data_IF_449095791468
#
_entry.id   IF_449095791468
#
_cell.length_a   1.000
_cell.length_b   1.000
_cell.length_c   1.000
_cell.angle_alpha   90.00
_cell.angle_beta   90.00
_cell.angle_gamma   90.00
#
_symmetry.space_group_name_H-M   'P 1'
#
loop_
_entity.id
_entity.type
_entity.pdbx_description
1 polymer ?
#
# COMPACT_ATOMS: atom_id res chain seq x y z
N UNK A 1 41.55 -24.31 38.91
CA UNK A 1 41.76 -24.56 37.33
C UNK A 1 40.78 -24.09 36.34
N UNK A 2 40.54 -23.48 35.99
CA UNK A 2 39.88 -22.17 35.83
C UNK A 2 39.34 -21.88 34.36
N UNK A 3 38.83 -22.74 33.46
CA UNK A 3 38.54 -22.47 31.97
C UNK A 3 37.31 -23.35 31.78
N UNK A 4 36.58 -22.78 31.45
CA UNK A 4 35.07 -23.23 30.21
C UNK A 4 33.95 -21.94 30.59
N UNK A 5 33.84 -20.53 30.49
CA UNK A 5 33.26 -19.68 30.79
C UNK A 5 33.27 -18.55 29.44
N UNK A 6 33.37 -18.89 27.90
CA UNK A 6 33.55 -18.45 27.26
C UNK A 6 32.99 -18.50 25.46
N UNK A 7 31.66 -19.25 25.46
CA UNK A 7 31.38 -20.21 24.29
C UNK A 7 30.02 -20.04 24.16
N UNK A 8 29.20 -19.03 24.93
CA UNK A 8 27.49 -18.80 24.78
C UNK A 8 27.18 -17.87 24.82
N UNK A 9 27.78 -16.58 24.55
CA UNK A 9 27.17 -14.71 24.16
C UNK A 9 26.44 -15.65 22.94
N UNK A 10 25.34 -16.54 22.95
CA UNK A 10 24.54 -16.45 21.83
C UNK A 10 23.82 -14.67 21.72
N UNK A 11 24.17 -14.74 20.57
CA UNK A 11 23.60 -13.15 20.17
C UNK A 11 22.44 -13.33 20.01
N UNK A 12 22.01 -12.39 20.97
CA UNK A 12 20.24 -12.17 20.97
C UNK A 12 20.56 -10.80 20.70
N UNK A 13 20.78 -10.94 19.20
CA UNK A 13 20.71 -9.82 18.34
C UNK A 13 18.79 -9.46 18.24
N UNK A 14 18.70 -8.52 18.67
CA UNK A 14 16.90 -8.04 18.81
C UNK A 14 16.97 -8.02 17.36
N UNK A 15 16.63 -9.46 16.26
CA UNK A 15 15.93 -8.96 15.15
C UNK A 15 14.45 -8.67 15.39
N UNK A 16 14.67 -7.15 15.48
CA UNK A 16 13.31 -6.36 15.46
C UNK A 16 12.32 -6.89 14.62
N UNK A 17 11.24 -7.87 15.02
CA UNK A 17 10.74 -8.61 13.99
C UNK A 17 9.26 -7.34 13.27
N UNK A 18 10.25 -6.74 12.20
CA UNK A 18 9.44 -5.73 11.68
C UNK A 18 8.13 -6.43 11.26
N UNK A 19 6.79 -5.95 11.14
CA UNK A 19 6.16 -6.97 10.65
C UNK A 19 6.05 -6.92 9.12
N UNK A 20 6.31 -7.63 8.14
CA UNK A 20 6.30 -7.72 6.92
C UNK A 20 5.06 -7.09 6.50
N UNK A 21 3.81 -7.52 6.80
CA UNK A 21 2.56 -7.30 6.28
C UNK A 21 1.83 -5.99 7.21
N UNK A 22 1.25 -5.66 6.83
CA UNK A 22 0.11 -4.71 7.69
C UNK A 22 -1.49 -5.15 6.84
N UNK A 23 -2.62 -4.95 6.84
CA UNK A 23 -3.77 -4.62 6.88
C UNK A 23 -3.92 -3.14 6.35
N UNK A 24 -4.62 -3.31 5.96
CA UNK A 24 -5.63 -1.82 5.12
C UNK A 24 -7.16 -1.63 6.70
N UNK A 25 -6.57 -0.47 7.32
CA UNK A 25 -7.73 -0.64 8.44
C UNK A 25 -8.51 0.61 8.48
N UNK A 26 -8.42 1.56 7.73
CA UNK A 26 -9.02 3.19 7.59
C UNK A 26 -9.14 3.00 5.92
N UNK A 27 -10.17 3.36 5.06
CA UNK A 27 -10.18 4.10 4.40
C UNK A 27 -10.60 5.44 4.72
N UNK A 28 -9.50 6.80 3.99
CA UNK A 28 -10.27 8.15 4.54
C UNK A 28 -10.85 8.62 3.00
N UNK A 29 -12.29 9.45 3.51
CA UNK A 29 -13.24 10.39 2.79
C UNK A 29 -13.09 11.57 3.64
N UNK A 30 -13.84 12.48 2.39
CA UNK A 30 -14.08 14.16 2.84
C UNK A 30 -13.98 14.95 1.35
N UNK A 31 -14.15 16.05 1.62
CA UNK A 31 -14.67 16.90 0.68
C UNK A 31 -13.62 18.17 -0.29
N UNK A 32 -12.48 18.18 0.78
CA UNK A 32 -11.43 19.38 0.13
C UNK A 32 -10.72 19.37 -0.61
N UNK A 33 -11.56 18.94 -2.01
CA UNK A 33 -10.77 18.96 -3.29
C UNK A 33 -9.51 18.78 -3.80
N UNK A 34 -8.76 17.67 -2.74
CA UNK A 34 -6.98 17.02 -2.99
C UNK A 34 -6.97 15.86 -2.39
N UNK A 35 -5.96 15.08 -1.83
CA UNK A 35 -5.58 14.18 -1.43
C UNK A 35 -5.96 13.52 0.52
N UNK A 36 -6.91 14.26 0.60
CA UNK A 36 -7.88 14.15 1.82
C UNK A 36 -9.01 12.80 1.66
N UNK A 37 -9.25 12.18 0.12
CA UNK A 37 -10.17 11.07 0.33
C UNK A 37 -9.92 10.51 -0.59
N UNK A 38 -10.40 8.93 -0.71
CA UNK A 38 -10.12 7.99 -2.02
C UNK A 38 -11.61 7.95 -3.05
N UNK A 39 -10.78 8.28 -4.32
CA UNK A 39 -11.79 8.03 -5.23
C UNK A 39 -11.17 8.10 -6.46
N UNK A 40 -12.24 7.21 -7.59
CA UNK A 40 -11.90 7.31 -9.06
C UNK A 40 -12.77 8.62 -9.40
N UNK A 41 -11.63 9.31 -10.52
CA UNK A 41 -11.57 10.66 -11.18
C UNK A 41 -11.65 10.76 -12.31
N UNK A 42 -12.34 11.62 -13.64
CA UNK A 42 -11.80 11.74 -14.58
C UNK A 42 -10.67 12.37 -14.71
N UNK A 43 -9.39 11.91 -15.62
CA UNK A 43 -8.16 12.52 -15.88
C UNK A 43 -8.15 13.13 -17.17
N UNK A 44 -9.49 13.07 -17.95
CA UNK A 44 -9.24 13.27 -19.42
C UNK A 44 -9.21 14.94 -19.65
N UNK A 45 -8.21 15.74 -19.62
CA UNK A 45 -8.17 17.18 -19.59
C UNK A 45 -6.51 17.57 -19.54
N UNK A 46 -6.71 18.72 -20.38
CA UNK A 46 -5.42 19.88 -20.62
C UNK A 46 -5.27 20.28 -19.06
N UNK A 47 -5.85 20.11 -17.87
CA UNK A 47 -5.71 21.15 -16.49
C UNK A 47 -4.61 20.53 -16.31
N UNK A 48 -3.33 20.60 -16.11
CA UNK A 48 -2.29 20.15 -15.11
C UNK A 48 -2.45 20.11 -14.01
N UNK A 49 -3.95 20.97 -13.23
CA UNK A 49 -4.34 21.74 -11.73
C UNK A 49 -5.57 21.19 -11.62
N UNK A 50 -6.30 20.34 -12.37
CA UNK A 50 -7.65 20.15 -11.88
C UNK A 50 -7.54 18.75 -11.32
N UNK A 51 -7.38 18.19 -10.03
CA UNK A 51 -7.24 18.94 -8.72
C UNK A 51 -8.61 19.58 -8.35
N UNK A 52 -9.66 19.33 -8.30
CA UNK A 52 -10.80 19.27 -8.13
C UNK A 52 -12.20 19.16 -8.19
N UNK A 53 -13.27 18.60 -7.35
CA UNK A 53 -14.59 17.43 -7.93
C UNK A 53 -14.88 17.56 -8.59
N UNK A 54 -14.87 18.25 -9.59
CA UNK A 54 -15.69 18.15 -11.01
C UNK A 54 -15.06 17.19 -11.90
N UNK A 55 -15.09 15.71 -11.98
CA UNK A 55 -15.12 14.21 -12.36
C UNK A 55 -15.25 13.86 -11.85
N UNK A 56 -15.79 13.06 -10.58
CA UNK A 56 -15.66 12.51 -9.36
C UNK A 56 -16.53 10.73 -10.44
N UNK A 57 -15.91 9.82 -10.86
CA UNK A 57 -16.66 8.75 -11.33
C UNK A 57 -17.37 7.75 -10.30
N UNK A 58 -16.82 7.51 -8.89
CA UNK A 58 -16.62 6.61 -8.41
C UNK A 58 -16.01 7.27 -6.83
N UNK A 59 -17.02 7.47 -5.63
CA UNK A 59 -15.81 7.58 -4.30
C UNK A 59 -15.68 5.75 -3.86
N UNK A 60 -14.69 5.74 -2.94
CA UNK A 60 -14.11 4.65 -2.40
C UNK A 60 -15.34 4.85 -0.96
N UNK A 61 -15.95 3.56 -0.90
CA UNK A 61 -16.83 3.47 0.87
C UNK A 61 -15.73 3.59 1.85
N UNK A 62 -15.88 3.96 2.73
CA UNK A 62 -15.42 3.93 4.21
C UNK A 62 -15.96 2.26 4.73
N UNK A 63 -16.59 1.41 4.50
CA UNK A 63 -16.82 0.18 4.36
C UNK A 63 -17.11 -1.07 3.43
N UNK A 64 -16.84 -2.13 3.58
CA UNK A 64 -16.63 -2.80 2.61
C UNK A 64 -15.45 -3.05 1.97
N UNK A 65 -14.53 -2.68 2.62
CA UNK A 65 -12.84 -2.77 2.30
C UNK A 65 -12.25 -3.84 2.84
N UNK A 66 -11.38 -4.74 2.29
CA UNK A 66 -10.26 -5.24 3.04
C UNK A 66 -8.92 -5.12 1.94
N UNK A 67 -8.03 -5.44 2.64
CA UNK A 67 -6.40 -5.72 1.86
C UNK A 67 -5.22 -5.28 2.60
N UNK A 68 -4.10 -5.95 2.11
CA UNK A 68 -2.49 -5.96 2.64
C UNK A 68 -1.94 -5.05 2.11
N UNK A 69 -0.41 -5.19 2.86
CA UNK A 69 1.03 -4.39 2.06
C UNK A 69 1.55 -4.88 2.71
N UNK A 70 2.73 -5.79 2.05
CA UNK A 70 3.84 -5.93 2.19
C UNK A 70 5.41 -5.30 1.91
N UNK A 71 5.92 -4.50 3.27
CA UNK A 71 6.85 -3.79 3.29
C UNK A 71 8.41 -3.71 3.07
N UNK A 72 8.60 -5.33 2.79
CA UNK A 72 9.58 -5.83 2.32
C UNK A 72 9.55 -6.03 1.02
N UNK A 73 8.27 -6.97 0.56
CA UNK A 73 8.12 -6.68 -0.94
C UNK A 73 7.94 -6.29 -1.91
N UNK A 74 7.11 -4.89 -1.18
CA UNK A 74 6.09 -4.11 -1.95
C UNK A 74 4.60 -4.38 -2.13
N UNK A 75 4.40 -5.90 -2.03
CA UNK A 75 3.31 -6.39 -2.40
C UNK A 75 2.12 -5.61 -1.75
N UNK A 76 0.80 -5.32 -2.37
CA UNK A 76 -0.24 -4.79 -2.00
C UNK A 76 -1.35 -5.22 -2.66
N UNK A 77 -2.20 -5.47 -1.82
CA UNK A 77 -3.38 -5.99 -2.58
C UNK A 77 -4.34 -5.45 -1.92
N UNK A 78 -5.75 -5.10 -2.70
CA UNK A 78 -6.90 -4.63 -1.75
C UNK A 78 -8.44 -4.48 -2.72
N UNK A 79 -9.45 -4.99 -1.98
CA UNK A 79 -10.64 -4.82 -2.61
C UNK A 79 -11.67 -3.45 -1.87
N UNK A 80 -12.20 -2.76 -2.47
CA UNK A 80 -13.16 -1.91 -2.03
C UNK A 80 -14.03 -1.43 -2.79
N UNK A 81 -14.71 -1.04 -1.79
CA UNK A 81 -16.35 -1.04 -2.47
C UNK A 81 -16.56 0.47 -2.65
N UNK A 82 -17.42 0.40 -3.68
CA UNK A 82 -17.61 2.05 -4.45
C UNK A 82 -18.54 2.07 -4.39
N UNK A 83 -19.31 4.14 -4.47
CA UNK A 83 -20.45 4.19 -4.70
C UNK A 83 -21.53 4.18 -5.33
N UNK A 84 -20.93 3.65 -6.53
CA UNK A 84 -21.46 3.51 -8.14
C UNK A 84 -21.71 1.75 -7.96
N UNK A 85 -22.23 1.83 -9.61
CA UNK A 85 -22.75 0.70 -10.18
C UNK A 85 -21.74 -0.27 -10.38
N UNK A 86 -20.38 0.04 -10.50
CA UNK A 86 -19.58 -0.43 -11.00
C UNK A 86 -18.96 -1.51 -10.05
N UNK A 87 -19.80 -2.06 -8.89
CA UNK A 87 -19.41 -3.03 -7.87
C UNK A 87 -18.19 -2.72 -7.19
N UNK A 88 -17.43 -3.47 -6.29
CA UNK A 88 -16.52 -3.21 -5.63
C UNK A 88 -15.31 -3.35 -6.32
N UNK A 89 -13.68 -2.45 -6.36
CA UNK A 89 -12.92 -2.50 -7.11
C UNK A 89 -11.59 -3.46 -6.92
N UNK A 90 -11.21 -4.43 -7.06
CA UNK A 90 -9.63 -4.90 -6.59
C UNK A 90 -8.43 -3.97 -7.03
N UNK A 91 -7.54 -3.86 -6.07
CA UNK A 91 -6.06 -3.18 -6.42
C UNK A 91 -5.22 -4.45 -6.43
N UNK A 92 -4.43 -4.50 -7.11
CA UNK A 92 -2.96 -5.49 -6.69
C UNK A 92 -1.67 -4.85 -7.96
N UNK A 93 -0.77 -5.27 -6.82
CA UNK A 93 -0.03 -4.32 -7.42
C UNK A 93 1.55 -4.48 -6.91
N UNK A 94 3.06 -3.95 -6.84
CA UNK A 94 3.75 -3.63 -6.19
C UNK A 94 3.99 -2.92 -6.22
N UNK A 95 4.03 -1.67 -4.80
CA UNK A 95 4.04 -0.66 -3.98
C UNK A 95 5.82 -0.36 -3.07
N UNK A 96 7.00 -0.07 -3.56
CA UNK A 96 8.04 0.41 -3.38
C UNK A 96 8.17 1.62 -2.75
N UNK A 97 8.46 1.96 -1.55
CA UNK A 97 8.73 3.33 -0.84
C UNK A 97 10.23 2.94 -0.34
N UNK A 98 11.14 3.95 -0.52
CA UNK A 98 12.22 4.50 -0.12
C UNK A 98 12.56 4.67 1.42
N UNK A 99 13.77 4.94 2.17
CA UNK A 99 13.57 5.11 3.58
C UNK A 99 13.27 6.40 3.86
N UNK A 100 12.92 7.46 2.82
CA UNK A 100 12.36 8.52 3.15
C UNK A 100 10.70 8.21 3.21
N UNK A 101 9.64 7.21 2.88
CA UNK A 101 8.71 7.05 2.48
C UNK A 101 8.18 7.52 1.23
N UNK A 102 9.06 7.67 0.42
CA UNK A 102 8.38 8.35 -1.22
C UNK A 102 7.96 6.99 -1.65
N UNK A 103 7.46 6.68 -2.70
CA UNK A 103 6.69 5.85 -3.36
C UNK A 103 8.28 6.19 -4.45
N UNK A 104 8.85 4.49 -5.18
CA UNK A 104 9.81 4.17 -5.88
C UNK A 104 9.18 4.96 -7.35
N UNK A 105 10.14 5.21 -8.19
CA UNK A 105 9.51 5.44 -9.83
C UNK A 105 8.81 4.59 -10.33
N UNK A 106 7.67 4.49 -10.86
CA UNK A 106 7.28 3.09 -12.14
C UNK A 106 6.04 2.30 -11.63
N UNK A 107 5.86 2.59 -9.85
CA UNK A 107 5.32 1.64 -9.12
C UNK A 107 3.99 1.79 -10.54
N UNK A 108 3.11 0.07 -10.15
CA UNK A 108 1.82 0.22 -10.81
C UNK A 108 0.86 -0.47 -9.98
N UNK A 109 -0.48 -0.70 -10.40
CA UNK A 109 -1.71 -0.92 -9.79
C UNK A 109 -2.71 -1.60 -10.43
N UNK A 110 -2.44 -2.62 -11.18
CA UNK A 110 -3.86 -3.29 -11.47
C UNK A 110 -4.81 -2.84 -10.97
N UNK A 111 -6.01 -2.90 -11.97
CA UNK A 111 -7.27 -2.16 -11.33
C UNK A 111 -8.42 -2.83 -12.21
N UNK A 112 -8.56 -3.68 -10.82
CA UNK A 112 -10.10 -4.58 -12.00
C UNK A 112 -11.26 -4.29 -10.71
N UNK A 113 -12.49 -4.13 -12.25
CA UNK A 113 -13.92 -4.03 -11.50
C UNK A 113 -14.52 -5.18 -11.21
N UNK A 114 -15.43 -5.48 -10.47
CA UNK A 114 -16.53 -7.02 -10.34
C UNK A 114 -17.79 -6.77 -10.86
N UNK A 115 -18.55 -5.48 -11.04
CA UNK A 115 -19.31 -4.94 -11.57
C UNK A 115 -19.71 -4.73 -13.07
N UNK A 116 -20.98 -4.22 -13.81
CA UNK A 116 -21.08 -3.40 -14.54
C UNK A 116 -20.20 -2.06 -14.93
N UNK A 117 -19.36 -2.18 -16.39
CA UNK A 117 -18.96 -0.95 -15.80
C UNK A 117 -19.69 0.26 -17.36
N UNK A 118 -19.76 1.53 -16.50
CA UNK A 118 -20.35 2.59 -17.50
C UNK A 118 -19.21 3.42 -17.87
N UNK A 119 -18.77 4.03 -18.68
CA UNK A 119 -18.38 5.78 -19.04
C UNK A 119 -16.55 5.23 -19.14
N UNK A 120 -15.26 6.03 -18.56
CA UNK A 120 -14.22 5.88 -18.21
C UNK A 120 -14.28 4.47 -17.29
N UNK A 121 -14.65 4.10 -16.65
CA UNK A 121 -14.16 3.01 -15.20
C UNK A 121 -14.45 1.78 -16.20
N UNK A 122 -13.07 1.77 -16.42
CA UNK A 122 -12.52 0.38 -17.17
C UNK A 122 -11.37 -0.56 -16.36
N UNK A 123 -11.14 -1.82 -16.44
CA UNK A 123 -10.49 -2.19 -16.09
C UNK A 123 -8.57 -1.86 -16.36
N UNK A 124 -8.00 -2.05 -15.97
CA UNK A 124 -6.70 -1.04 -16.40
C UNK A 124 -5.50 -0.82 -15.26
N UNK A 125 -4.44 -0.25 -15.47
CA UNK A 125 -3.47 -0.05 -15.19
C UNK A 125 -3.19 0.89 -14.39
N UNK A 126 -2.92 1.54 -13.19
CA UNK A 126 -2.76 2.82 -12.30
C UNK A 126 -1.00 2.82 -12.46
N UNK A 127 -0.78 4.39 -12.68
CA UNK A 127 0.73 4.21 -12.87
C UNK A 127 1.22 5.69 -11.51
N UNK A 128 1.84 5.77 -10.91
CA UNK A 128 2.56 6.54 -10.31
C UNK A 128 3.70 7.34 -10.15
N UNK A 129 3.76 8.52 -10.89
CA UNK A 129 4.84 9.61 -10.56
C UNK A 129 5.70 9.27 -8.96
N UNK A 130 6.91 8.93 -9.50
CA UNK A 130 7.73 9.38 -7.98
C UNK A 130 7.66 10.11 -7.07
N UNK A 131 7.45 10.02 -5.52
CA UNK A 131 6.95 11.16 -4.72
C UNK A 131 6.36 12.13 -4.75
N UNK A 132 6.57 13.51 -4.48
CA UNK A 132 5.72 14.79 -3.63
C UNK A 132 5.50 15.11 -5.50
N UNK A 133 4.72 14.89 -6.07
CA UNK A 133 3.96 15.21 -7.87
C UNK A 133 3.95 16.70 -7.44
N UNK A 134 2.79 16.77 -6.64
CA UNK A 134 2.20 18.47 -6.89
C UNK A 134 1.63 18.26 -5.04
N UNK A 135 1.41 20.25 -5.08
CA UNK A 135 0.96 20.69 -3.83
C UNK A 135 1.66 20.80 -2.73
N UNK A 136 1.91 21.96 -1.99
CA UNK A 136 2.46 22.22 -0.74
C UNK A 136 1.01 22.01 0.28
N UNK A 137 1.81 21.34 1.13
CA UNK A 137 0.74 20.69 2.31
C UNK A 137 1.11 19.54 3.21
N UNK A 138 0.80 19.00 3.95
CA UNK A 138 0.43 17.28 5.23
C UNK A 138 0.44 16.39 4.18
N UNK A 139 -0.04 16.70 3.12
CA UNK A 139 -0.75 15.40 2.62
C UNK A 139 -0.15 15.08 0.78
N UNK A 140 1.14 14.51 1.17
CA UNK A 140 1.96 14.43 0.02
C UNK A 140 0.70 13.17 -1.26
N UNK A 141 0.89 13.36 -1.98
CA UNK A 141 0.82 12.23 -2.98
C UNK A 141 2.08 10.99 -2.77
N UNK A 142 1.72 9.94 -2.83
CA UNK A 142 2.96 8.75 -3.80
C UNK A 142 3.72 8.73 -1.95
N UNK A 143 3.44 8.67 -0.60
CA UNK A 143 4.43 9.07 0.12
C UNK A 143 3.06 8.15 1.28
N UNK A 144 4.31 8.01 2.25
CA UNK A 144 4.06 7.49 3.77
C UNK A 144 3.98 8.76 4.62
N UNK A 145 2.92 9.19 5.77
CA UNK A 145 2.83 9.58 6.86
C UNK A 145 2.76 8.84 7.91
N UNK A 146 3.74 8.41 8.66
CA UNK A 146 3.45 7.69 9.96
C UNK A 146 2.71 6.02 9.29
N UNK A 147 1.82 5.68 9.71
CA UNK A 147 0.95 4.41 9.20
C UNK A 147 0.04 5.02 7.89
N UNK A 148 -0.05 6.26 7.47
CA UNK A 148 -0.83 6.45 6.48
C UNK A 148 -0.15 6.49 4.64
N UNK A 149 -0.85 5.58 4.17
CA UNK A 149 -0.43 5.73 3.00
C UNK A 149 -1.52 6.70 2.05
N UNK A 150 -0.50 7.38 1.53
CA UNK A 150 -1.26 7.89 0.17
C UNK A 150 -0.54 7.69 -1.06
N UNK A 151 -2.00 7.56 -2.14
CA UNK A 151 -1.35 7.17 -3.36
C UNK A 151 -1.92 7.98 -4.48
N UNK A 152 -1.46 8.98 -5.63
CA UNK A 152 -2.05 9.22 -6.52
C UNK A 152 -1.18 8.99 -8.09
N UNK A 153 -2.46 8.39 -8.56
CA UNK A 153 -1.89 7.87 -10.23
C UNK A 153 -3.05 8.14 -11.03
N UNK A 154 -2.68 7.61 -12.14
CA UNK A 154 -3.89 7.74 -13.60
C UNK A 154 -3.65 6.47 -14.25
N UNK A 155 -4.82 6.19 -15.01
CA UNK A 155 -4.49 5.21 -15.88
C UNK A 155 -3.71 5.53 -17.53
N UNK A 156 -3.27 4.30 -17.80
CA UNK A 156 -2.45 3.89 -19.37
C UNK A 156 -2.71 3.32 -19.94
N UNK A 157 -2.82 3.22 -21.49
CA UNK A 157 -2.43 2.24 -22.24
C UNK A 157 -2.26 0.96 -22.44
N UNK A 158 -0.94 0.95 -21.80
CA UNK A 158 0.51 0.08 -21.12
C UNK A 158 1.00 0.44 -20.31
N UNK A 159 1.59 -1.08 -19.14
CA UNK A 159 2.24 -0.27 -18.32
C UNK A 159 4.03 -0.18 -18.55
N UNK A 160 4.16 -0.69 -20.04
CA UNK A 160 5.40 -0.43 -20.48
C UNK A 160 5.57 1.26 -20.82
N UNK A 161 4.28 2.03 -21.74
CA UNK A 161 4.52 3.56 -21.92
C UNK A 161 4.79 4.06 -20.84
N UNK A 162 3.99 3.91 -19.70
CA UNK A 162 4.25 4.77 -18.52
C UNK A 162 5.65 4.27 -17.71
N UNK A 163 6.39 3.40 -17.75
CA UNK A 163 7.50 2.83 -17.07
C UNK A 163 8.41 4.03 -18.04
N UNK A 164 8.33 3.88 -19.15
CA UNK A 164 8.80 4.13 -20.02
C UNK A 164 8.99 6.25 -20.38
N UNK A 165 7.77 6.71 -20.57
CA UNK A 165 7.53 8.23 -20.56
C UNK A 165 7.31 8.96 -19.15
N UNK A 166 6.92 7.99 -18.04
CA UNK A 166 6.41 9.07 -17.16
C UNK A 166 5.46 10.19 -17.13
N UNK A 167 4.80 10.02 -18.10
CA UNK A 167 4.01 10.99 -18.78
C UNK A 167 1.97 10.17 -18.57
N UNK A 168 1.38 11.36 -17.60
CA UNK A 168 -0.27 10.97 -17.73
C UNK A 168 -0.77 11.57 -19.80
N UNK A 169 -0.02 12.38 -20.57
CA UNK A 169 -0.62 12.37 -21.43
C UNK A 169 -1.38 11.58 -21.70
N UNK A 170 -2.93 11.80 -22.37
CA UNK A 170 -3.93 10.56 -22.71
C UNK A 170 -4.60 9.89 -21.74
N UNK A 171 -4.27 10.04 -20.30
CA UNK A 171 -5.06 9.50 -19.36
C UNK A 171 -6.40 9.84 -19.19
N UNK A 172 -7.02 8.94 -19.08
CA UNK A 172 -8.57 9.38 -18.67
C UNK A 172 -9.40 8.87 -17.14
N UNK A 173 -8.94 7.75 -16.41
CA UNK A 173 -9.24 7.62 -14.80
C UNK A 173 -7.89 7.52 -14.46
N UNK A 174 -8.24 8.52 -13.06
CA UNK A 174 -7.45 8.92 -12.14
C UNK A 174 -7.80 8.41 -10.69
N UNK A 175 -6.61 7.84 -9.91
CA UNK A 175 -7.17 7.20 -8.52
C UNK A 175 -6.55 8.22 -7.63
N UNK A 176 -7.22 8.68 -6.73
CA UNK A 176 -6.79 9.23 -5.09
C UNK A 176 -7.18 8.12 -4.38
N UNK A 177 -6.33 8.24 -3.42
CA UNK A 177 -6.82 6.74 -2.40
C UNK A 177 -5.63 7.02 -1.54
N UNK A 178 -6.07 6.83 -0.14
CA UNK A 178 -5.37 7.50 1.08
C UNK A 178 -5.74 6.28 2.15
N UNK A 179 -5.27 5.51 2.82
CA UNK A 179 -4.88 4.64 3.73
C UNK A 179 -4.96 4.65 5.06
N UNK A 180 -4.94 4.02 6.28
CA UNK A 180 -4.50 4.17 7.12
C UNK A 180 -3.91 2.12 7.05
N UNK A 181 -2.87 1.83 7.65
CA UNK A 181 -2.15 0.47 7.68
C UNK A 181 -1.78 0.07 9.40
N UNK A 182 -2.09 -1.00 9.62
CA UNK A 182 -2.02 -1.58 10.99
C UNK A 182 -1.05 -2.89 10.45
N UNK A 183 0.27 -2.95 11.30
CA UNK A 183 0.72 -4.06 11.38
C UNK A 183 0.02 -5.37 11.44
N UNK A 184 0.26 -6.42 10.92
CA UNK A 184 -0.13 -7.83 10.93
C UNK A 184 0.71 -8.27 12.85
N UNK A 185 -0.32 -8.52 13.69
CA UNK A 185 0.61 -9.55 14.46
C UNK A 185 1.08 -10.96 14.20
N UNK A 186 2.45 -11.24 14.93
CA UNK A 186 3.14 -12.12 14.63
C UNK A 186 2.32 -13.55 15.49
N UNK A 187 1.96 -14.28 14.42
CA UNK A 187 1.06 -15.67 15.20
C UNK A 187 1.45 -15.94 16.34
N UNK A 188 0.37 -16.00 17.46
CA UNK A 188 1.40 -16.82 18.85
C UNK A 188 2.13 -17.88 18.85
N UNK A 189 1.61 -18.86 17.87
CA UNK A 189 2.23 -19.76 17.64
C UNK A 189 3.74 -19.74 17.27
N UNK A 190 4.42 -18.67 17.08
CA UNK A 190 5.35 -18.61 16.75
C UNK A 190 6.48 -18.16 18.14
N UNK A 191 5.79 -17.53 19.09
CA UNK A 191 6.12 -17.64 20.69
C UNK A 191 5.97 -19.24 20.86
N UNK A 192 5.10 -19.74 20.52
CA UNK A 192 5.12 -20.84 21.70
C UNK A 192 6.09 -21.77 20.93
N UNK A 193 6.54 -21.84 19.84
CA UNK A 193 6.77 -22.91 19.18
C UNK A 193 8.39 -22.83 19.49
N UNK A 194 9.02 -21.05 19.29
CA UNK A 194 10.10 -20.82 20.12
C UNK A 194 10.83 -21.17 21.78
N UNK A 195 9.35 -20.60 22.36
CA UNK A 195 9.50 -21.04 23.74
C UNK A 195 9.82 -22.73 24.12
N UNK A 196 8.26 -23.21 23.58
CA UNK A 196 8.79 -24.80 23.54
C UNK A 196 10.34 -25.47 23.01
N UNK A 197 11.07 -24.63 21.95
CA UNK A 197 12.17 -25.51 21.35
C UNK A 197 13.23 -25.28 22.45
N UNK A 198 13.05 -23.58 23.15
CA UNK A 198 14.30 -23.11 24.43
C UNK A 198 14.06 -24.47 25.52
N UNK A 199 12.86 -24.56 25.66
CA UNK A 199 12.29 -25.95 27.04
C UNK A 199 13.06 -26.71 26.49
N UNK A 200 12.92 -27.46 25.51
CA UNK A 200 13.14 -28.70 24.58
C UNK A 200 15.28 -28.79 24.59
N UNK A 201 15.72 -27.83 24.44
CA UNK A 201 16.62 -27.23 24.44
C UNK A 201 17.08 -27.57 26.09
N UNK A 202 16.31 -26.41 27.02
CA UNK A 202 16.76 -26.46 28.05
C UNK A 202 16.89 -28.21 28.87
N UNK A 203 16.05 -28.94 28.88
CA UNK A 203 15.95 -30.47 29.02
C UNK A 203 17.41 -31.53 28.62
N UNK A 204 17.21 -31.41 27.41
CA UNK A 204 18.05 -32.10 26.61
C UNK A 204 19.80 -31.56 27.51
N UNK A 205 19.92 -30.62 27.80
CA UNK A 205 21.53 -30.35 28.54
C UNK A 205 21.61 -30.55 30.03
N UNK A 206 20.11 -31.49 30.56
CA UNK A 206 20.28 -32.06 31.55
C UNK A 206 20.64 -33.35 31.79
N UNK A 207 21.10 -34.10 30.48
CA UNK A 207 21.15 -35.26 30.60
C UNK A 207 22.99 -35.69 30.88
N UNK A 208 23.54 -34.57 30.99
CA UNK A 208 25.27 -34.72 30.88
C UNK A 208 24.97 -34.18 32.20
#
# INVERSE_FOLDING_TARGET
>A
MIKLFSGLLLALSCLTATAATYNVSTIFNGSDGGFSFSSLHDASGSNPQALGPDGILANVLLTGFSGTYNDVTGSFNAVLALDNAAGPMSLSGILLFDGAGLLAANSTLDLTFSGTQGGALSDTIIGFEKGKVCCSGTNYPNTFDGNIMTLWGANFDSSADFINTGSYAGATLGLDFRIALTPVPVPAAVWLFGSGLLGLVGIARRKV
#
